data_IF_199922716589
#
_entry.id   IF_199922716589
#
_cell.length_a   1.000
_cell.length_b   1.000
_cell.length_c   1.000
_cell.angle_alpha   90.00
_cell.angle_beta   90.00
_cell.angle_gamma   90.00
#
_symmetry.space_group_name_H-M   'P 1'
#
loop_
_entity.id
_entity.type
_entity.pdbx_description
1 polymer ?
#
# COMPACT_ATOMS: atom_id res chain seq x y z
N UNK A 1 17.56 -12.30 -8.01
CA UNK A 1 18.80 -11.34 -8.24
C UNK A 1 18.41 -10.21 -8.79
N UNK A 2 17.99 -10.71 -10.31
CA UNK A 2 17.91 -9.67 -11.49
C UNK A 2 17.21 -8.80 -11.00
N UNK A 3 16.04 -8.72 -10.51
CA UNK A 3 14.69 -7.54 -9.65
C UNK A 3 15.46 -6.75 -8.54
N UNK A 4 16.51 -7.66 -7.69
CA UNK A 4 17.12 -6.69 -7.15
C UNK A 4 18.21 -5.65 -7.42
N UNK A 5 18.97 -5.97 -8.55
CA UNK A 5 19.97 -5.34 -9.35
C UNK A 5 19.16 -4.15 -9.84
N UNK A 6 17.74 -4.24 -10.06
CA UNK A 6 17.02 -3.34 -10.68
C UNK A 6 16.76 -2.38 -9.88
N UNK A 7 16.21 -2.80 -8.62
CA UNK A 7 16.00 -1.66 -7.67
C UNK A 7 17.37 -1.04 -6.32
N UNK A 8 18.23 -1.68 -6.88
CA UNK A 8 19.24 -0.99 -6.14
C UNK A 8 19.55 0.30 -5.87
N UNK A 9 19.90 0.69 -7.50
CA UNK A 9 20.56 2.03 -7.13
C UNK A 9 19.39 3.25 -7.14
N UNK A 10 18.00 3.32 -7.27
CA UNK A 10 16.94 4.51 -6.47
C UNK A 10 17.26 3.96 -4.87
N UNK A 11 17.48 2.70 -4.42
CA UNK A 11 17.99 2.83 -2.96
C UNK A 11 19.01 3.08 -2.62
N UNK A 12 20.51 2.99 -3.75
CA UNK A 12 21.55 4.05 -2.79
C UNK A 12 21.05 5.48 -3.21
N UNK A 13 20.64 6.10 -4.37
CA UNK A 13 20.02 7.68 -4.11
C UNK A 13 19.40 7.96 -2.62
N UNK A 14 18.22 7.07 -2.46
CA UNK A 14 17.71 7.23 -0.86
C UNK A 14 18.65 7.40 0.23
N UNK A 15 19.56 6.82 0.22
CA UNK A 15 20.88 6.53 1.11
C UNK A 15 20.39 5.31 2.09
N UNK A 16 21.52 4.06 1.55
CA UNK A 16 21.73 2.88 2.43
C UNK A 16 22.22 2.60 3.78
N UNK A 17 21.25 1.79 4.63
CA UNK A 17 21.65 1.43 5.73
C UNK A 17 23.20 1.32 5.83
N UNK A 18 24.14 1.72 7.13
CA UNK A 18 25.32 0.95 7.46
C UNK A 18 25.34 -0.63 7.28
N UNK A 19 26.35 -1.24 5.96
CA UNK A 19 26.66 -2.35 5.27
C UNK A 19 25.42 -2.96 4.73
N UNK A 20 24.73 -2.60 4.23
CA UNK A 20 23.68 -2.76 3.51
C UNK A 20 24.59 -3.61 2.30
N UNK A 21 24.07 -4.64 1.71
CA UNK A 21 25.06 -5.04 0.22
C UNK A 21 24.36 -6.38 -0.38
N UNK A 22 24.16 -6.64 -0.81
CA UNK A 22 23.46 -7.46 -2.41
C UNK A 22 24.29 -8.80 -2.07
N UNK A 23 25.26 -9.00 -1.04
CA UNK A 23 26.23 -10.28 -0.77
C UNK A 23 25.01 -11.07 0.43
N UNK A 24 24.31 -10.25 1.27
CA UNK A 24 23.77 -10.70 2.51
C UNK A 24 22.32 -11.42 2.10
N UNK A 25 22.33 -11.44 0.99
CA UNK A 25 20.92 -12.35 -0.19
C UNK A 25 21.47 -13.76 -0.17
N UNK A 26 21.17 -14.54 0.78
CA UNK A 26 21.08 -15.95 0.27
C UNK A 26 19.79 -16.29 0.04
N UNK A 27 19.34 -17.92 -1.05
CA UNK A 27 18.32 -18.04 -1.61
C UNK A 27 18.54 -19.64 -1.15
N UNK A 28 17.65 -20.22 -0.14
CA UNK A 28 17.37 -21.91 0.36
C UNK A 28 16.04 -22.30 -0.32
N UNK A 29 16.31 -23.55 -0.58
CA UNK A 29 15.76 -24.87 -1.32
C UNK A 29 14.21 -24.87 -0.63
N UNK A 30 14.13 -24.77 0.89
CA UNK A 30 12.98 -24.79 1.55
C UNK A 30 12.77 -23.69 2.45
N UNK A 31 11.19 -23.48 2.56
CA UNK A 31 10.93 -22.75 3.41
C UNK A 31 11.08 -22.86 5.25
N UNK A 32 11.29 -23.90 5.19
CA UNK A 32 12.13 -24.45 7.15
C UNK A 32 13.41 -23.83 6.95
N UNK A 33 14.30 -24.44 6.04
CA UNK A 33 15.84 -23.34 6.03
C UNK A 33 15.54 -21.86 5.88
N UNK A 34 14.68 -21.29 5.45
CA UNK A 34 14.20 -19.64 5.24
C UNK A 34 14.10 -19.19 6.77
N UNK A 35 13.66 -19.80 7.86
CA UNK A 35 12.99 -19.00 8.60
C UNK A 35 13.44 -19.69 9.99
N UNK A 36 13.96 -20.68 9.87
CA UNK A 36 15.12 -21.54 11.03
C UNK A 36 15.57 -20.63 12.30
N UNK A 37 16.34 -19.55 11.63
CA UNK A 37 16.85 -18.97 12.29
C UNK A 37 16.83 -17.08 12.08
N UNK A 38 15.44 -16.95 11.42
CA UNK A 38 15.36 -15.91 10.97
C UNK A 38 14.66 -14.91 12.33
N UNK A 39 15.22 -13.31 12.60
CA UNK A 39 14.48 -12.66 13.86
C UNK A 39 13.14 -11.89 13.12
N UNK A 40 13.07 -12.20 11.86
CA UNK A 40 11.99 -11.55 11.27
C UNK A 40 11.09 -12.21 9.99
N UNK A 41 9.79 -12.22 10.02
CA UNK A 41 9.53 -13.19 8.52
C UNK A 41 8.65 -12.25 7.81
N UNK A 42 9.10 -11.99 6.74
CA UNK A 42 7.64 -11.20 6.05
C UNK A 42 7.52 -12.48 4.51
N UNK A 43 5.85 -13.36 4.90
CA UNK A 43 5.89 -13.62 3.78
C UNK A 43 5.28 -12.87 2.50
N UNK A 44 5.41 -13.24 1.02
CA UNK A 44 4.96 -12.42 -0.03
C UNK A 44 5.31 -13.59 -1.48
N UNK A 45 4.08 -14.83 -1.38
CA UNK A 45 3.55 -15.79 -2.06
C UNK A 45 2.58 -15.19 -2.36
N UNK A 46 1.73 -15.58 -3.75
CA UNK A 46 1.16 -15.09 -4.29
C UNK A 46 -0.90 -14.93 -3.59
N UNK A 47 -1.28 -14.11 -4.20
CA UNK A 47 -2.62 -14.25 -3.09
C UNK A 47 -3.29 -15.22 -3.21
N UNK A 48 -3.09 -16.11 -2.56
CA UNK A 48 -4.59 -17.34 -2.70
C UNK A 48 -4.18 -18.23 -1.33
N UNK A 49 -5.52 -17.88 -0.57
CA UNK A 49 -5.71 -18.23 0.22
C UNK A 49 -5.27 -19.77 0.98
N UNK A 50 -5.62 -20.53 0.36
CA UNK A 50 -5.32 -22.20 0.47
C UNK A 50 -3.19 -22.33 0.33
N UNK A 51 -3.11 -21.92 -0.61
CA UNK A 51 -1.78 -21.46 -0.41
C UNK A 51 -1.16 -20.66 0.85
N UNK A 52 -2.03 -19.69 1.30
CA UNK A 52 -1.46 -18.93 2.75
C UNK A 52 -1.51 -19.87 4.03
N UNK A 53 -2.68 -20.47 3.54
CA UNK A 53 -2.59 -21.41 5.35
C UNK A 53 -1.89 -22.29 5.30
N UNK A 54 -1.20 -23.16 4.16
CA UNK A 54 -0.81 -23.86 4.73
C UNK A 54 0.55 -23.94 4.70
N UNK A 55 1.32 -22.28 4.31
CA UNK A 55 2.71 -21.71 3.96
C UNK A 55 2.82 -20.87 5.40
N UNK A 56 1.97 -20.36 6.26
CA UNK A 56 1.84 -20.15 7.27
C UNK A 56 1.85 -21.33 8.64
N UNK A 57 1.18 -22.31 8.24
CA UNK A 57 1.22 -23.47 8.84
C UNK A 57 2.67 -24.08 8.93
N UNK A 58 3.55 -24.24 8.34
CA UNK A 58 4.76 -24.39 7.63
C UNK A 58 5.43 -23.34 8.17
N UNK A 59 5.51 -22.61 7.96
CA UNK A 59 6.27 -21.10 8.61
C UNK A 59 6.47 -20.96 9.93
N UNK A 60 5.36 -20.63 10.44
CA UNK A 60 5.39 -20.91 11.93
C UNK A 60 5.38 -22.10 12.87
N UNK A 61 5.56 -23.20 12.01
CA UNK A 61 6.11 -24.89 12.91
C UNK A 61 7.86 -24.83 12.44
N UNK A 62 8.02 -24.27 11.76
CA UNK A 62 9.94 -24.32 11.68
C UNK A 62 10.13 -22.77 12.56
N UNK A 63 9.31 -21.85 12.14
CA UNK A 63 10.08 -21.14 13.36
C UNK A 63 10.39 -20.92 14.56
N UNK A 64 11.50 -19.78 15.16
CA UNK A 64 11.35 -20.47 16.56
C UNK A 64 9.83 -19.36 17.45
N UNK A 65 9.51 -19.88 18.18
CA UNK A 65 8.11 -19.48 18.90
C UNK A 65 8.16 -17.93 19.02
N UNK A 66 9.09 -17.34 19.22
CA UNK A 66 9.12 -16.07 19.62
C UNK A 66 9.29 -15.09 18.46
N UNK A 67 9.73 -15.13 16.91
CA UNK A 67 9.63 -14.63 16.16
C UNK A 67 8.56 -14.10 15.74
N UNK A 68 8.69 -13.02 15.23
CA UNK A 68 7.09 -11.86 14.98
C UNK A 68 6.82 -12.65 12.97
N UNK A 69 5.81 -13.09 12.59
CA UNK A 69 5.33 -13.72 11.15
C UNK A 69 4.90 -12.54 10.63
N UNK A 70 5.28 -11.60 9.83
CA UNK A 70 4.47 -10.94 8.80
C UNK A 70 4.21 -11.24 7.67
N UNK A 71 2.55 -11.40 6.65
CA UNK A 71 2.29 -11.36 5.54
C UNK A 71 1.99 -10.00 4.89
N UNK A 72 2.44 -10.03 3.47
CA UNK A 72 2.60 -9.23 2.38
C UNK A 72 0.75 -9.12 2.06
N UNK A 73 -0.08 -10.28 2.07
CA UNK A 73 -1.10 -9.82 1.49
C UNK A 73 -2.09 -8.52 1.68
N UNK A 74 -2.77 -8.15 0.69
CA UNK A 74 -3.31 -7.26 0.44
C UNK A 74 -5.01 -6.86 0.63
N UNK A 75 -5.03 -8.39 0.84
CA UNK A 75 -6.81 -7.97 1.49
C UNK A 75 -7.44 -9.44 2.43
N UNK A 76 -6.60 -10.19 2.50
CA UNK A 76 -6.74 -11.75 3.00
C UNK A 76 -7.31 -11.59 4.49
N UNK A 77 -8.43 -12.09 5.16
CA UNK A 77 -8.25 -11.59 6.42
C UNK A 77 -7.15 -12.72 7.67
N UNK A 78 -5.92 -11.91 8.44
CA UNK A 78 -5.59 -12.86 9.05
C UNK A 78 -5.84 -13.68 9.98
N UNK A 79 -7.21 -13.48 10.29
CA UNK A 79 -8.16 -14.40 11.27
C UNK A 79 -8.03 -15.59 10.09
N UNK A 80 -8.36 -15.74 9.41
CA UNK A 80 -8.91 -16.56 8.12
C UNK A 80 -7.49 -17.34 7.79
N UNK A 81 -6.48 -16.34 7.26
CA UNK A 81 -5.12 -17.12 6.70
C UNK A 81 -4.17 -18.11 7.68
N UNK A 82 -3.99 -17.19 8.81
CA UNK A 82 -3.12 -17.59 10.26
C UNK A 82 -4.46 -18.92 11.02
N UNK A 83 -5.22 -19.35 10.13
CA UNK A 83 -6.20 -20.47 11.45
C UNK A 83 -5.14 -21.26 11.95
N UNK A 84 -4.30 -22.00 11.20
CA UNK A 84 -3.85 -23.50 11.24
C UNK A 84 -2.04 -22.83 11.61
N UNK A 85 -1.89 -21.46 11.71
CA UNK A 85 -0.02 -21.14 12.60
C UNK A 85 -0.21 -21.72 13.89
N UNK A 86 1.17 -21.82 14.27
CA UNK A 86 1.56 -22.53 15.69
C UNK A 86 1.95 -21.17 16.52
N UNK A 87 1.56 -20.72 17.81
CA UNK A 87 1.34 -19.60 18.11
C UNK A 87 1.14 -18.30 17.44
N UNK A 88 0.11 -18.30 17.17
CA UNK A 88 -0.67 -17.26 15.99
C UNK A 88 -0.42 -15.58 16.65
N UNK A 89 -0.55 -15.73 18.29
CA UNK A 89 -0.44 -14.83 18.65
C UNK A 89 0.75 -13.59 18.35
N UNK A 90 1.98 -13.90 17.61
CA UNK A 90 3.41 -13.69 16.75
C UNK A 90 2.54 -13.38 15.69
N UNK A 91 1.22 -13.54 14.84
CA UNK A 91 1.68 -13.32 13.34
C UNK A 91 0.55 -12.15 12.80
N UNK A 92 1.33 -11.46 12.29
CA UNK A 92 0.26 -10.30 11.91
C UNK A 92 0.64 -10.06 10.50
N UNK A 93 -0.41 -9.16 9.57
CA UNK A 93 0.31 -8.74 8.30
C UNK A 93 1.17 -7.69 8.57
N UNK A 94 1.99 -7.54 7.44
CA UNK A 94 2.26 -6.19 6.95
C UNK A 94 2.19 -5.91 5.58
N UNK A 95 1.50 -5.20 5.13
CA UNK A 95 1.09 -5.17 4.03
C UNK A 95 1.39 -3.78 3.08
N UNK A 96 2.63 -3.91 2.30
CA UNK A 96 3.48 -2.72 1.73
C UNK A 96 2.38 -2.17 0.57
N UNK A 97 3.20 -1.17 0.26
CA UNK A 97 2.89 -0.45 -1.09
C UNK A 97 3.70 -0.28 -2.36
N UNK A 98 3.53 -1.09 -3.44
CA UNK A 98 4.52 -1.38 -4.64
C UNK A 98 4.48 0.37 -5.27
N UNK A 99 5.98 0.29 -5.66
CA UNK A 99 6.82 0.12 -5.04
C UNK A 99 7.94 0.30 -3.74
N UNK A 100 7.63 -1.04 -3.20
CA UNK A 100 7.75 -1.46 -1.80
C UNK A 100 9.10 -0.43 -1.39
N UNK A 101 10.50 -0.32 -2.39
CA UNK A 101 11.42 0.39 -2.06
C UNK A 101 11.33 1.81 -1.97
N UNK A 102 10.03 2.68 -2.01
CA UNK A 102 10.00 3.90 -2.59
C UNK A 102 8.85 4.16 -1.60
N UNK A 103 7.61 3.95 -1.78
CA UNK A 103 6.37 3.56 -0.81
C UNK A 103 6.98 3.44 0.78
N UNK A 104 6.85 4.07 1.85
CA UNK A 104 6.94 4.28 2.97
C UNK A 104 6.04 3.19 3.55
N UNK A 105 4.75 3.48 3.62
CA UNK A 105 3.78 2.90 4.40
C UNK A 105 3.39 1.71 4.13
N UNK A 106 3.35 1.15 5.44
CA UNK A 106 3.05 -0.32 5.90
C UNK A 106 1.66 -0.89 6.54
N UNK A 107 0.74 -1.57 5.82
CA UNK A 107 -0.38 -1.17 6.67
C UNK A 107 -0.27 -2.97 7.68
N UNK A 108 -0.30 -2.36 9.25
CA UNK A 108 -0.26 -3.44 10.50
C UNK A 108 -1.46 -4.16 10.49
N UNK A 109 -1.80 -4.99 10.50
CA UNK A 109 -3.16 -5.55 11.00
C UNK A 109 -2.83 -7.06 11.52
N UNK A 110 -3.68 -6.93 12.57
CA UNK A 110 -3.93 -8.33 13.48
C UNK A 110 -4.69 -9.08 13.32
N UNK A 111 -4.90 -10.27 12.99
CA UNK A 111 -6.02 -11.37 13.43
C UNK A 111 -6.63 -11.41 15.21
N UNK A 112 -7.98 -12.07 15.06
CA UNK A 112 -8.59 -12.45 16.29
C UNK A 112 -7.54 -12.59 17.41
N UNK A 113 -6.61 -13.37 17.35
CA UNK A 113 -5.36 -14.27 18.53
C UNK A 113 -4.24 -13.19 18.40
N UNK A 114 -3.69 -12.23 17.41
CA UNK A 114 -2.63 -11.51 17.36
C UNK A 114 -2.45 -10.73 18.52
N UNK A 115 -1.31 -10.81 19.27
CA UNK A 115 -0.93 -10.13 20.92
C UNK A 115 -1.25 -8.45 20.13
N UNK A 116 -1.52 -7.82 21.08
CA UNK A 116 -0.76 -6.27 21.25
C UNK A 116 0.25 -6.05 20.91
N UNK A 117 0.86 -6.66 21.78
CA UNK A 117 2.49 -7.04 21.99
C UNK A 117 3.47 -7.44 20.47
N UNK A 118 2.71 -8.05 19.89
CA UNK A 118 3.64 -8.16 18.19
C UNK A 118 2.53 -7.03 17.19
N UNK A 119 1.83 -6.66 17.54
CA UNK A 119 1.55 -5.73 16.81
C UNK A 119 2.49 -4.14 17.23
N UNK A 120 3.07 -4.22 18.30
CA UNK A 120 3.64 -2.76 18.74
C UNK A 120 5.35 -3.46 18.24
N UNK A 121 5.48 -4.68 18.01
CA UNK A 121 7.06 -5.44 17.44
C UNK A 121 6.74 -4.89 16.34
N UNK A 122 5.97 -5.11 15.70
CA UNK A 122 5.82 -4.77 14.15
C UNK A 122 5.80 -3.65 13.61
N UNK A 123 5.23 -2.83 14.02
CA UNK A 123 5.13 -1.21 13.69
C UNK A 123 6.89 -0.92 14.28
N UNK A 124 7.09 -1.21 15.24
CA UNK A 124 8.74 -0.89 15.42
C UNK A 124 9.72 -1.53 14.38
N UNK A 125 9.67 -2.76 13.89
CA UNK A 125 10.01 -3.36 12.89
C UNK A 125 10.32 -2.47 11.48
N UNK A 126 9.08 -2.34 10.87
CA UNK A 126 9.21 -1.39 9.93
C UNK A 126 9.77 -0.26 10.52
N UNK A 127 9.38 0.64 11.53
CA UNK A 127 9.99 1.82 11.57
C UNK A 127 11.62 1.74 11.23
N UNK A 128 12.27 0.52 12.12
CA UNK A 128 13.62 0.50 11.89
C UNK A 128 13.96 0.61 10.59
N UNK A 129 13.01 -0.33 9.77
CA UNK A 129 13.70 -0.29 8.27
C UNK A 129 12.96 0.70 7.33
N UNK A 130 12.81 2.48 8.04
CA UNK A 130 12.63 3.20 7.61
C UNK A 130 11.12 3.34 6.85
N UNK A 131 10.43 2.34 7.05
CA UNK A 131 9.11 3.03 6.84
C UNK A 131 7.80 3.35 7.74
N UNK A 132 6.60 3.63 7.38
CA UNK A 132 5.30 4.24 7.96
C UNK A 132 4.56 3.75 8.26
N UNK A 133 4.76 2.83 9.27
CA UNK A 133 3.62 1.44 9.38
C UNK A 133 2.45 2.36 10.26
N UNK A 134 1.16 2.01 9.52
CA UNK A 134 0.12 2.40 9.92
C UNK A 134 -1.00 1.65 10.81
N UNK A 135 -1.48 0.70 11.63
CA UNK A 135 -1.91 0.10 12.26
C UNK A 135 -3.75 -0.12 11.94
N UNK A 136 -3.83 -0.58 11.25
CA UNK A 136 -5.35 -0.89 11.09
C UNK A 136 -6.04 -1.34 12.67
N UNK A 137 -6.64 -0.97 13.26
CA UNK A 137 -7.13 -1.52 14.65
C UNK A 137 -8.05 -2.76 14.75
N UNK A 138 -8.72 -3.19 13.40
CA UNK A 138 -9.79 -4.27 13.16
C UNK A 138 -9.51 -4.68 11.68
N UNK A 139 -9.31 -5.89 11.89
CA UNK A 139 -9.04 -6.80 10.07
C UNK A 139 -10.58 -6.33 9.25
N UNK A 140 -10.25 -6.16 8.09
CA UNK A 140 -11.47 -5.91 7.13
C UNK A 140 -11.06 -6.18 5.68
N UNK A 141 -11.48 -6.84 4.94
CA UNK A 141 -11.19 -7.27 3.58
C UNK A 141 -10.36 -5.76 2.71
N UNK A 142 -9.31 -5.84 2.52
CA UNK A 142 -9.22 -4.80 1.47
C UNK A 142 -8.40 -3.62 2.62
N UNK A 143 -7.97 -3.71 4.11
CA UNK A 143 -7.42 -2.84 4.68
C UNK A 143 -8.15 -1.31 4.70
N UNK A 144 -7.28 -0.71 4.93
CA UNK A 144 -7.55 0.97 4.81
C UNK A 144 -7.48 1.33 3.43
N UNK A 145 -5.91 1.20 2.88
CA UNK A 145 -6.11 2.23 1.63
C UNK A 145 -6.58 1.14 0.22
N UNK A 146 -6.43 -0.10 0.02
CA UNK A 146 -6.73 -0.78 -0.69
C UNK A 146 -8.32 -0.36 -0.76
N UNK A 147 -9.08 -0.38 -0.05
CA UNK A 147 -10.34 -0.15 0.01
C UNK A 147 -10.69 1.47 -0.87
N UNK A 148 -9.65 2.48 -0.37
CA UNK A 148 -9.91 3.80 -0.72
C UNK A 148 -9.66 3.35 -2.26
N UNK A 149 -8.63 2.82 -2.25
CA UNK A 149 -7.99 2.79 -4.10
C UNK A 149 -9.37 2.10 -4.94
N UNK A 150 -9.84 1.18 -4.41
CA UNK A 150 -11.06 0.30 -5.11
C UNK A 150 -12.50 0.90 -5.28
N UNK A 151 -12.67 1.98 -3.91
CA UNK A 151 -13.69 3.02 -4.15
C UNK A 151 -13.70 3.77 -5.67
N UNK A 152 -12.45 4.36 -5.73
CA UNK A 152 -11.68 4.81 -6.76
C UNK A 152 -12.03 4.63 -8.50
N UNK A 153 -11.37 3.30 -8.24
CA UNK A 153 -11.08 2.18 -9.60
C UNK A 153 -12.72 2.24 -9.93
N UNK A 154 -13.61 1.78 -8.90
CA UNK A 154 -14.66 1.17 -9.36
C UNK A 154 -15.82 2.45 -10.17
N UNK A 155 -15.89 3.31 -9.39
CA UNK A 155 -16.00 4.40 -9.98
C UNK A 155 -15.52 5.26 -11.56
N UNK A 156 -14.24 5.02 -11.54
CA UNK A 156 -12.97 5.59 -12.82
C UNK A 156 -13.93 4.28 -13.76
N UNK A 157 -14.28 3.05 -13.73
CA UNK A 157 -14.48 2.05 -14.68
C UNK A 157 -16.24 2.32 -15.04
N UNK A 158 -17.02 3.20 -14.22
CA UNK A 158 -18.37 3.23 -14.50
C UNK A 158 -18.13 4.37 -15.40
N UNK A 159 -17.33 5.49 -15.35
CA UNK A 159 -17.04 6.97 -16.14
C UNK A 159 -16.69 6.54 -17.47
N UNK A 160 -15.98 5.28 -17.49
CA UNK A 160 -15.59 4.88 -18.85
C UNK A 160 -16.50 4.02 -19.57
N UNK A 161 -17.35 3.00 -18.66
CA UNK A 161 -18.34 2.19 -19.05
C UNK A 161 -19.68 3.33 -20.04
N UNK A 162 -19.95 4.23 -18.69
CA UNK A 162 -21.20 5.22 -19.35
C UNK A 162 -20.70 5.92 -20.42
N UNK A 163 -18.89 6.17 -20.97
CA UNK A 163 -18.73 7.03 -21.54
C UNK A 163 -18.92 8.50 -21.65
N UNK A 164 -18.81 8.58 -20.21
CA UNK A 164 -18.40 10.36 -19.35
C UNK A 164 -17.17 10.68 -19.44
N UNK A 165 -15.92 9.92 -19.44
CA UNK A 165 -14.46 10.28 -19.79
C UNK A 165 -13.67 9.16 -20.42
N UNK A 166 -12.67 9.42 -20.80
CA UNK A 166 -11.18 8.35 -21.20
C UNK A 166 -10.77 8.18 -20.45
N UNK A 167 -9.50 7.13 -19.51
CA UNK A 167 -8.89 6.64 -18.63
C UNK A 167 -7.81 7.82 -18.68
N UNK A 168 -7.79 8.78 -20.31
CA UNK A 168 -6.54 9.73 -19.47
C UNK A 168 -7.42 11.32 -19.04
N UNK A 169 -8.87 10.90 -19.24
CA UNK A 169 -9.06 12.44 -18.68
C UNK A 169 -9.52 11.94 -17.16
N UNK A 170 -9.72 10.91 -16.69
CA UNK A 170 -9.54 10.77 -15.22
C UNK A 170 -8.96 10.98 -14.40
N UNK A 171 -7.56 10.38 -14.84
CA UNK A 171 -6.22 10.19 -14.27
C UNK A 171 -5.40 11.72 -14.58
N UNK A 172 -6.70 12.70 -15.39
CA UNK A 172 -5.88 13.79 -15.53
C UNK A 172 -6.85 14.70 -14.10
N UNK A 173 -7.81 14.46 -14.34
CA UNK A 173 -8.70 14.54 -12.64
C UNK A 173 -8.18 14.36 -11.70
N UNK A 174 -7.18 13.72 -11.62
CA UNK A 174 -6.55 13.13 -10.41
C UNK A 174 -6.08 14.20 -9.87
N UNK A 175 -4.43 13.60 -11.31
CA UNK A 175 -2.79 14.46 -11.48
C UNK A 175 -3.04 15.86 -10.91
N UNK A 176 -3.92 16.23 -11.54
CA UNK A 176 -4.22 17.89 -11.76
C UNK A 176 -5.13 18.51 -10.83
N UNK A 177 -5.88 18.10 -9.97
CA UNK A 177 -6.96 17.97 -8.71
C UNK A 177 -6.49 17.80 -7.49
N UNK A 178 -6.87 16.92 -7.30
CA UNK A 178 -7.03 15.81 -6.12
C UNK A 178 -4.97 15.15 -5.41
N UNK A 179 -4.81 14.86 -6.61
CA UNK A 179 -3.43 14.16 -6.26
C UNK A 179 -2.19 14.90 -5.56
N UNK A 180 -2.29 16.28 -6.40
CA UNK A 180 -1.26 16.92 -5.94
C UNK A 180 -0.92 17.26 -4.29
N UNK A 181 -2.66 17.41 -3.80
CA UNK A 181 -2.30 17.98 -2.30
C UNK A 181 -2.82 16.74 -1.53
N UNK A 182 -2.68 15.53 -1.98
CA UNK A 182 -2.64 14.27 -1.46
C UNK A 182 -1.44 13.84 -1.30
N UNK A 183 -0.78 14.21 -2.40
CA UNK A 183 1.23 13.54 -1.89
C UNK A 183 1.26 14.32 -0.26
N UNK A 184 0.83 15.56 0.39
CA UNK A 184 0.96 15.68 1.52
C UNK A 184 0.57 16.17 3.01
N UNK A 185 -1.18 15.98 2.15
CA UNK A 185 -2.49 16.22 2.58
C UNK A 185 -3.42 15.35 2.23
N UNK A 186 -3.77 14.47 3.81
CA UNK A 186 -4.92 13.71 3.15
C UNK A 186 -6.24 14.32 3.57
N UNK A 187 -7.11 14.02 2.76
CA UNK A 187 -8.60 14.26 2.53
C UNK A 187 -9.44 15.05 3.91
N UNK A 188 -9.36 14.26 5.26
CA UNK A 188 -9.65 14.92 6.03
C UNK A 188 -8.72 16.24 6.15
N UNK A 189 -7.65 16.52 6.48
CA UNK A 189 -6.86 17.68 6.98
C UNK A 189 -7.33 18.80 5.74
N UNK A 190 -6.96 17.95 4.36
CA UNK A 190 -7.42 19.44 3.51
C UNK A 190 -9.07 19.74 3.46
N UNK A 191 -9.98 18.87 4.13
CA UNK A 191 -11.17 19.24 4.14
C UNK A 191 -12.19 19.98 5.64
N UNK A 192 -10.71 20.07 5.87
CA UNK A 192 -10.30 20.98 7.80
C UNK A 192 -10.23 22.09 6.84
N UNK A 193 -9.50 22.37 6.37
CA UNK A 193 -9.09 23.91 5.70
C UNK A 193 -9.92 24.37 4.71
N UNK A 194 -10.74 23.53 3.98
CA UNK A 194 -11.87 24.27 3.45
C UNK A 194 -12.79 24.52 4.10
N UNK A 195 -12.74 24.05 5.47
CA UNK A 195 -14.04 24.50 6.38
C UNK A 195 -13.61 26.20 7.00
N UNK A 196 -12.40 26.59 6.93
CA UNK A 196 -11.84 28.03 7.39
C UNK A 196 -11.86 27.59 8.63
N UNK A 197 -11.77 28.81 9.54
CA UNK A 197 -11.30 28.83 10.94
C UNK A 197 -12.61 27.97 11.84
N UNK A 198 -13.54 27.59 10.88
CA UNK A 198 -14.95 26.80 11.36
C UNK A 198 -14.45 25.17 11.74
N UNK A 199 -13.50 25.22 10.33
CA UNK A 199 -12.76 23.81 10.52
C UNK A 199 -13.58 22.75 9.92
N UNK A 200 -13.32 21.24 9.97
CA UNK A 200 -14.05 20.30 9.65
C UNK A 200 -15.94 20.26 10.00
N UNK A 201 -16.54 20.92 11.04
CA UNK A 201 -17.25 20.65 11.45
C UNK A 201 -18.57 21.56 10.53
N UNK A 202 -17.58 22.99 10.31
CA UNK A 202 -18.23 23.58 9.26
C UNK A 202 -18.54 23.15 7.90
N UNK A 203 -17.55 22.59 7.05
CA UNK A 203 -17.14 21.64 6.28
C UNK A 203 -18.01 20.56 5.90
N UNK A 204 -18.50 19.76 6.94
CA UNK A 204 -19.69 18.68 7.50
C UNK A 204 -21.11 19.50 7.24
N UNK A 205 -21.40 20.46 7.76
CA UNK A 205 -22.37 21.30 8.31
C UNK A 205 -22.90 21.41 6.57
N UNK A 206 -21.98 22.13 5.71
CA UNK A 206 -21.89 22.89 4.34
C UNK A 206 -22.12 21.73 3.73
N UNK A 207 -21.55 21.02 3.20
CA UNK A 207 -21.16 20.20 1.78
C UNK A 207 -21.49 18.63 2.67
N UNK A 208 -21.76 18.17 3.84
CA UNK A 208 -22.51 16.78 4.59
C UNK A 208 -23.72 16.35 3.69
N UNK A 209 -24.55 17.30 3.59
CA UNK A 209 -25.58 17.39 2.87
C UNK A 209 -25.62 16.66 1.08
N UNK A 210 -24.74 16.82 0.73
CA UNK A 210 -24.23 15.99 -0.72
C UNK A 210 -24.06 14.75 -0.44
N UNK A 211 -23.63 14.38 0.35
CA UNK A 211 -23.45 12.76 0.20
C UNK A 211 -24.68 11.92 0.35
N UNK A 212 -25.52 12.49 0.37
CA UNK A 212 -27.40 11.77 0.05
C UNK A 212 -27.16 11.87 -1.35
N UNK A 213 -26.80 12.55 -2.22
CA UNK A 213 -26.66 12.87 -3.78
C UNK A 213 -26.17 11.71 -4.22
N UNK A 214 -26.84 10.90 -5.42
CA UNK A 214 -26.26 9.46 -5.86
C UNK A 214 -25.34 9.70 -7.06
N UNK A 215 -24.31 10.37 -6.78
CA UNK A 215 -23.45 10.83 -7.87
C UNK A 215 -22.48 9.06 -7.69
N UNK A 216 -22.10 9.14 -7.22
CA UNK A 216 -21.00 7.89 -7.62
C UNK A 216 -21.82 6.59 -6.94
N UNK A 217 -20.61 5.40 -7.86
CA UNK A 217 -20.89 4.06 -8.07
C UNK A 217 -20.07 3.11 -6.57
N UNK A 218 -20.01 2.78 -5.84
CA UNK A 218 -19.17 1.60 -4.70
C UNK A 218 -19.59 0.04 -5.54
N UNK A 219 -20.39 -0.56 -6.37
CA UNK A 219 -20.02 -1.65 -6.56
C UNK A 219 -19.40 -1.30 -8.24
N UNK A 220 -18.76 -2.38 -8.93
CA UNK A 220 -17.98 -2.17 -10.21
C UNK A 220 -19.51 -2.49 -10.83
N UNK A 221 -19.20 -2.26 -12.38
CA UNK A 221 -19.64 -2.26 -13.71
C UNK A 221 -19.47 -3.85 -13.27
N UNK A 222 -20.26 -4.51 -14.76
CA UNK A 222 -19.58 -5.66 -15.13
C UNK A 222 -18.49 -5.56 -16.10
N UNK A 223 -17.73 -6.15 -16.01
CA UNK A 223 -16.29 -6.36 -17.21
C UNK A 223 -16.59 -6.89 -18.39
N UNK A 224 -17.59 -6.45 -19.22
CA UNK A 224 -17.83 -6.66 -20.16
C UNK A 224 -16.50 -6.93 -21.26
N UNK A 225 -16.64 -7.91 -22.05
CA UNK A 225 -15.39 -7.40 -23.08
C UNK A 225 -15.40 -6.04 -23.89
N UNK A 226 -16.54 -5.24 -24.29
CA UNK A 226 -16.26 -4.02 -24.49
C UNK A 226 -15.69 -3.04 -23.33
N UNK A 227 -16.49 -2.79 -22.27
CA UNK A 227 -15.65 -2.08 -21.28
C UNK A 227 -14.52 -2.53 -21.36
N UNK A 228 -13.68 -3.98 -21.26
CA UNK A 228 -12.55 -4.29 -20.71
C UNK A 228 -11.42 -3.31 -22.10
N UNK A 229 -11.94 -3.55 -23.36
CA UNK A 229 -11.23 -3.29 -24.54
C UNK A 229 -11.25 -1.74 -24.60
N UNK A 230 -12.07 -1.01 -24.16
CA UNK A 230 -12.41 0.68 -23.66
C UNK A 230 -11.61 0.93 -23.09
N UNK A 231 -10.99 0.19 -21.84
CA UNK A 231 -9.63 0.77 -20.62
C UNK A 231 -8.72 0.26 -21.58
N UNK A 232 -8.61 -0.83 -22.36
CA UNK A 232 -7.43 -1.02 -22.58
C UNK A 232 -7.03 0.00 -23.77
N UNK A 233 -7.79 0.24 -24.56
CA UNK A 233 -7.50 1.19 -25.51
C UNK A 233 -7.49 2.40 -25.63
N UNK A 234 -7.97 3.24 -24.37
CA UNK A 234 -7.88 4.47 -23.76
C UNK A 234 -6.22 4.46 -22.74
N UNK A 235 -5.82 3.08 -22.06
CA UNK A 235 -4.54 3.62 -21.46
C UNK A 235 -3.58 2.81 -22.45
N UNK A 236 -3.72 2.53 -24.07
CA UNK A 236 -2.71 2.09 -24.82
C UNK A 236 -2.27 3.52 -25.62
N UNK A 237 -3.67 4.48 -25.67
CA UNK A 237 -3.49 6.15 -25.91
C UNK A 237 -2.33 6.87 -25.36
N UNK A 238 -2.73 6.68 -23.76
CA UNK A 238 -1.98 6.75 -22.52
C UNK A 238 -0.73 6.65 -22.68
N UNK A 239 -0.41 5.49 -22.96
CA UNK A 239 1.31 4.64 -22.91
C UNK A 239 2.35 5.66 -24.52
N UNK A 240 1.36 5.80 -25.51
CA UNK A 240 2.13 6.20 -26.35
C UNK A 240 2.78 5.89 -26.72
N UNK A 241 4.53 6.28 -27.06
CA UNK A 241 5.84 5.78 -27.63
C UNK A 241 6.70 5.19 -26.50
N UNK A 242 6.17 5.29 -25.15
CA UNK A 242 6.62 4.93 -23.96
C UNK A 242 6.94 3.49 -23.79
N UNK A 243 8.21 2.68 -23.64
CA UNK A 243 7.53 0.68 -22.81
C UNK A 243 7.12 1.33 -21.16
N UNK A 244 6.87 0.40 -20.90
CA UNK A 244 6.53 0.41 -19.44
C UNK A 244 7.32 0.28 -18.21
N UNK A 245 8.94 -0.15 -18.81
CA UNK A 245 9.98 0.20 -18.01
C UNK A 245 10.45 1.70 -17.95
N UNK A 246 10.14 2.31 -19.19
CA UNK A 246 10.33 3.52 -18.95
C UNK A 246 9.44 4.65 -18.16
N UNK A 247 7.89 4.41 -18.17
CA UNK A 247 6.99 5.20 -17.63
C UNK A 247 7.41 4.86 -15.87
N UNK A 248 7.88 3.45 -15.64
CA UNK A 248 8.35 3.10 -13.80
C UNK A 248 9.56 3.69 -13.77
N UNK A 249 10.23 4.10 -14.93
CA UNK A 249 11.42 4.74 -14.05
C UNK A 249 10.98 6.16 -14.04
N UNK A 250 10.13 6.89 -15.16
CA UNK A 250 9.38 8.03 -14.89
C UNK A 250 8.71 8.20 -13.51
N UNK A 251 8.17 7.19 -13.20
CA UNK A 251 7.38 6.89 -12.07
C UNK A 251 8.08 7.26 -10.51
N UNK A 252 9.25 6.42 -10.61
CA UNK A 252 9.82 6.19 -9.51
C UNK A 252 10.95 7.45 -8.98
N UNK A 253 11.52 8.40 -10.19
CA UNK A 253 12.06 9.29 -10.12
C UNK A 253 11.28 10.32 -9.95
N UNK A 254 9.85 10.57 -10.45
CA UNK A 254 8.47 11.26 -9.68
C UNK A 254 8.76 11.42 -8.34
N UNK A 255 8.13 10.24 -7.66
CA UNK A 255 8.16 9.70 -6.57
C UNK A 255 9.29 10.25 -5.45
N UNK A 256 10.42 9.99 -5.76
CA UNK A 256 11.41 10.67 -5.15
C UNK A 256 11.56 12.14 -5.41
N UNK A 257 11.13 12.82 -6.19
CA UNK A 257 10.84 14.06 -5.81
C UNK A 257 10.40 14.66 -5.33
N UNK A 258 8.87 14.12 -5.21
CA UNK A 258 8.03 14.80 -4.72
C UNK A 258 7.91 14.51 -2.75
N UNK A 259 8.65 13.18 -2.26
CA UNK A 259 9.08 12.77 -1.13
C UNK A 259 10.19 14.26 -0.73
N UNK A 260 11.37 14.22 -1.85
CA UNK A 260 12.05 15.60 -1.43
C UNK A 260 11.44 17.16 -1.15
N UNK A 261 10.54 17.04 -2.09
CA UNK A 261 10.00 18.40 -1.96
C UNK A 261 8.89 18.56 -1.12
N UNK A 262 8.45 17.51 -0.60
CA UNK A 262 7.98 17.52 0.84
C UNK A 262 8.75 17.81 2.27
N UNK A 263 9.71 16.68 2.02
CA UNK A 263 10.46 16.88 2.90
C UNK A 263 11.38 18.24 3.32
N UNK A 264 11.57 19.63 2.47
CA UNK A 264 11.98 20.19 2.44
C UNK A 264 11.21 21.16 2.97
N UNK A 265 10.05 21.29 2.33
CA UNK A 265 8.69 22.21 2.56
C UNK A 265 8.25 22.05 4.36
N UNK A 266 8.24 21.07 4.67
CA UNK A 266 8.10 20.84 6.06
C UNK A 266 8.84 21.41 6.80
N UNK A 267 10.11 21.08 6.75
CA UNK A 267 11.11 21.60 7.67
C UNK A 267 11.25 23.19 7.48
N UNK A 268 11.09 23.88 6.22
CA UNK A 268 10.90 25.37 6.12
C UNK A 268 9.67 25.74 6.87
N UNK A 269 8.46 25.07 7.06
CA UNK A 269 7.53 25.41 8.00
C UNK A 269 7.48 24.71 9.19
N UNK A 270 8.35 24.27 9.90
CA UNK A 270 8.66 23.86 11.47
C UNK A 270 7.80 22.67 11.35
N UNK A 271 7.67 21.68 10.58
CA UNK A 271 6.52 20.65 10.66
C UNK A 271 7.40 19.17 11.09
N UNK A 272 7.11 18.52 11.90
CA UNK A 272 8.28 17.01 11.61
C UNK A 272 8.20 16.14 10.61
N UNK A 273 9.03 15.61 10.66
CA UNK A 273 9.19 14.36 9.49
C UNK A 273 8.49 13.05 9.72
N UNK A 274 8.16 13.24 10.77
CA UNK A 274 7.72 11.57 11.03
C UNK A 274 5.93 12.15 11.72
N UNK A 275 5.73 13.22 11.48
CA UNK A 275 4.53 13.68 11.04
C UNK A 275 3.89 13.79 10.03
#
# INVERSE_FOLDING_TARGET
RGRIAKCWPPLEKQGLRAGASQSRLRVVATVEECVAQADFIQESAPETLSLKIDLHARISAAARPDVLIGSSTSGLLPSEFYAHAKNPERCVVGHPFNPVYLLPLVEVVGGSKTSPDAIQAAMQVYRDLGMKPLHVRKEIPGFIADRLLEAMWRESLHLVNDGIATTGEIDDAIRYGAGIRWSFMGSFLIYTLAGGDAGMRHFMAQFGPALKLPWTKLEAPELTDGLIDSVVDGTRVQLGQHSIADLERYRDDCLMAVQEAVRATKIKHGIALDE
#
